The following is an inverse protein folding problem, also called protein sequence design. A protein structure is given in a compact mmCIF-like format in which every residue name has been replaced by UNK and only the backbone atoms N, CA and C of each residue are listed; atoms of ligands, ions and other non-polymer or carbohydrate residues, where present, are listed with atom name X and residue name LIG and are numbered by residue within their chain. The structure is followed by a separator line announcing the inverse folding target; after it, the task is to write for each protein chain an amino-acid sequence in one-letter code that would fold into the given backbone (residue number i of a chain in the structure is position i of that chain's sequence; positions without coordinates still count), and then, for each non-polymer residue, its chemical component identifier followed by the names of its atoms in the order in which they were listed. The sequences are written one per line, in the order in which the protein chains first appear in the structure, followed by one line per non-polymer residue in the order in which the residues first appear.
data_IF_634482392080
#
_entry.id   IF_634482392080
#
_cell.length_a   1.000
_cell.length_b   1.000
_cell.length_c   1.000
_cell.angle_alpha   90.00
_cell.angle_beta   90.00
_cell.angle_gamma   90.00
#
_symmetry.space_group_name_H-M   'P 1'
#
loop_
_entity.id
_entity.type
_entity.pdbx_description
1 polymer ?
#
# COMPACT_ATOMS: atom_id res chain seq x y z
N UNK A 1 -15.81 5.66 -5.93
CA UNK A 1 -14.71 5.36 -6.78
C UNK A 1 -14.79 5.55 -8.05
N UNK A 2 -13.68 6.05 -8.78
CA UNK A 2 -13.46 6.69 -10.23
C UNK A 2 -14.65 6.03 -11.29
N UNK A 3 -15.51 6.07 -11.96
CA UNK A 3 -15.81 6.01 -13.26
C UNK A 3 -15.10 6.09 -13.89
N UNK A 4 -13.42 6.88 -13.72
CA UNK A 4 -12.33 7.06 -14.97
C UNK A 4 -12.02 5.65 -15.85
N UNK A 5 -12.03 5.45 -17.06
CA UNK A 5 -11.42 4.93 -17.64
C UNK A 5 -9.90 4.16 -17.45
N UNK A 6 -9.64 3.18 -17.52
CA UNK A 6 -8.56 2.56 -17.26
C UNK A 6 -7.63 3.04 -17.68
N UNK A 7 -7.06 3.27 -19.17
CA UNK A 7 -6.37 4.29 -19.78
C UNK A 7 -5.91 5.74 -19.10
N UNK A 8 -7.07 6.28 -18.72
CA UNK A 8 -6.64 7.67 -17.92
C UNK A 8 -6.32 7.09 -16.61
N UNK A 9 -6.90 6.71 -15.87
CA UNK A 9 -6.16 5.98 -14.90
C UNK A 9 -4.34 5.51 -14.62
N UNK A 10 -4.00 5.00 -15.94
CA UNK A 10 -2.83 4.78 -16.10
C UNK A 10 -2.09 5.80 -16.45
N UNK A 11 -2.05 7.13 -17.53
CA UNK A 11 -1.89 8.20 -17.86
C UNK A 11 -1.58 9.27 -16.34
N UNK A 12 -2.86 8.97 -15.46
CA UNK A 12 -2.51 9.44 -14.17
C UNK A 12 -1.43 9.39 -13.24
N UNK A 13 -1.05 7.57 -13.07
CA UNK A 13 -0.22 6.90 -12.49
C UNK A 13 1.17 7.55 -13.16
N UNK A 14 1.48 7.70 -14.46
CA UNK A 14 2.56 6.96 -14.99
C UNK A 14 3.11 9.01 -14.99
N UNK A 15 2.03 9.74 -14.99
CA UNK A 15 2.50 11.38 -14.81
C UNK A 15 2.74 11.52 -13.73
N UNK A 16 2.29 11.15 -12.29
CA UNK A 16 2.31 10.96 -11.03
C UNK A 16 3.91 10.50 -10.92
N UNK A 17 4.15 9.11 -11.26
CA UNK A 17 5.61 8.74 -11.57
C UNK A 17 7.09 9.72 -12.20
N UNK A 18 6.42 10.21 -13.19
CA UNK A 18 7.10 11.07 -13.77
C UNK A 18 7.64 12.63 -12.94
N UNK A 19 6.75 12.69 -12.37
CA UNK A 19 6.40 14.19 -10.74
C UNK A 19 7.58 13.28 -10.17
N UNK A 20 7.19 12.21 -10.03
CA UNK A 20 8.27 11.57 -8.84
C UNK A 20 9.83 11.49 -8.46
N UNK A 21 10.30 11.46 -10.23
CA UNK A 21 11.26 11.34 -10.37
C UNK A 21 12.00 13.28 -10.69
N UNK A 22 10.91 13.88 -10.92
CA UNK A 22 11.43 15.55 -11.01
C UNK A 22 11.46 15.96 -9.80
N UNK A 23 10.76 15.38 -8.51
CA UNK A 23 11.43 16.08 -7.33
C UNK A 23 13.08 16.22 -6.70
N UNK A 24 13.38 17.20 -6.19
CA UNK A 24 14.58 17.22 -6.17
C UNK A 24 15.22 16.02 -4.86
N UNK A 25 15.54 15.22 -4.88
CA UNK A 25 16.33 14.05 -3.89
C UNK A 25 16.85 15.18 -2.71
N UNK A 26 17.76 16.01 -2.56
CA UNK A 26 18.22 16.89 -1.81
C UNK A 26 17.05 17.77 -1.24
N UNK A 27 16.01 17.89 -1.29
CA UNK A 27 14.90 18.58 -0.77
C UNK A 27 14.54 17.40 0.12
N UNK A 28 14.51 16.44 -0.57
CA UNK A 28 13.54 15.30 0.10
C UNK A 28 14.44 15.07 1.67
N UNK A 29 15.79 14.85 1.36
CA UNK A 29 16.46 14.94 2.18
C UNK A 29 16.81 15.68 3.64
N UNK A 30 16.84 16.66 2.67
CA UNK A 30 16.45 18.18 3.68
C UNK A 30 15.81 17.86 4.35
N UNK A 31 14.63 17.63 4.55
CA UNK A 31 12.97 17.30 5.05
C UNK A 31 13.87 16.09 6.15
N UNK A 32 13.91 15.25 5.76
CA UNK A 32 14.04 13.66 6.29
C UNK A 32 15.34 14.25 7.46
N UNK A 33 16.21 15.27 7.31
CA UNK A 33 17.16 15.48 8.10
C UNK A 33 16.67 16.45 9.59
N UNK A 34 15.52 17.29 8.63
CA UNK A 34 14.73 18.17 9.34
C UNK A 34 13.68 17.62 10.32
N UNK A 35 13.41 16.92 10.14
CA UNK A 35 12.20 16.02 10.68
C UNK A 35 13.29 15.36 11.93
N UNK A 36 13.83 14.51 11.61
CA UNK A 36 15.17 13.73 12.48
C UNK A 36 14.23 12.48 13.36
N UNK A 37 13.51 12.22 12.32
CA UNK A 37 12.64 10.90 12.98
C UNK A 37 13.34 10.08 13.53
N UNK A 38 12.67 9.24 14.88
CA UNK A 38 13.74 7.86 15.29
C UNK A 38 12.63 6.82 15.59
N UNK A 39 12.37 5.40 15.11
CA UNK A 39 11.35 4.49 15.86
C UNK A 39 11.88 4.23 17.31
N UNK A 40 11.24 4.25 18.10
CA UNK A 40 11.46 3.60 19.84
C UNK A 40 10.55 2.16 19.89
N UNK A 41 10.68 1.56 18.40
CA UNK A 41 9.39 0.26 18.43
C UNK A 41 7.95 0.25 19.42
N UNK A 42 7.49 1.66 19.18
CA UNK A 42 6.34 2.07 20.08
C UNK A 42 4.89 1.70 19.76
N UNK A 43 5.46 0.34 19.03
CA UNK A 43 3.69 -0.56 18.16
C UNK A 43 3.11 0.42 17.59
N UNK A 44 2.72 1.79 17.69
CA UNK A 44 1.67 2.40 16.83
C UNK A 44 1.44 2.54 15.51
N UNK A 45 2.79 2.38 14.72
CA UNK A 45 2.65 2.11 13.38
C UNK A 45 2.62 0.56 12.74
N UNK A 46 2.68 -0.21 13.12
CA UNK A 46 2.23 -1.36 13.73
C UNK A 46 0.72 -1.95 13.83
N UNK A 47 0.00 -1.15 13.97
CA UNK A 47 -1.91 -1.67 13.96
C UNK A 47 -2.30 -0.70 12.99
N UNK A 48 -3.96 -1.32 12.41
CA UNK A 48 -4.34 -0.48 11.34
C UNK A 48 -5.21 0.10 12.09
N UNK A 49 -5.61 0.47 13.54
CA UNK A 49 -5.93 1.59 14.02
C UNK A 49 -5.34 2.83 13.38
N UNK A 50 -4.15 3.22 13.50
CA UNK A 50 -3.31 3.97 13.17
C UNK A 50 -2.56 4.28 11.73
N UNK A 51 -2.63 3.02 10.98
CA UNK A 51 -1.97 2.98 9.56
C UNK A 51 -2.86 2.20 8.57
N UNK A 52 -4.06 1.89 9.02
CA UNK A 52 -5.09 1.13 8.31
C UNK A 52 -4.11 -0.46 7.55
N UNK A 53 -3.30 -0.45 6.66
CA UNK A 53 -3.23 -1.63 5.77
C UNK A 53 -1.71 -1.44 5.61
N UNK A 54 -0.61 -2.30 5.44
CA UNK A 54 0.60 -2.27 5.01
C UNK A 54 0.87 -3.01 3.77
N UNK A 55 0.72 -2.31 2.74
CA UNK A 55 0.58 -2.74 1.41
C UNK A 55 1.89 -3.37 0.56
N UNK A 56 1.67 -4.30 0.21
CA UNK A 56 3.40 -5.03 -0.27
C UNK A 56 3.43 -5.39 -1.84
N UNK A 57 4.64 -4.60 -2.11
CA UNK A 57 5.34 -5.18 -3.21
C UNK A 57 5.26 -6.23 -3.17
N UNK A 58 5.27 -6.50 -4.78
CA UNK A 58 5.72 -7.94 -5.35
C UNK A 58 7.12 -8.49 -4.47
N UNK A 59 8.04 -7.42 -4.31
CA UNK A 59 9.31 -8.30 -3.82
C UNK A 59 8.81 -8.75 -2.46
N UNK A 60 8.23 -7.94 -1.34
CA UNK A 60 7.84 -8.38 -0.52
C UNK A 60 6.96 -9.74 -0.28
N UNK A 61 6.31 -9.52 -0.72
CA UNK A 61 4.85 -10.48 -1.13
C UNK A 61 5.90 -12.33 -1.26
N UNK A 62 6.64 -12.00 -2.06
CA UNK A 62 7.78 -12.55 -2.32
C UNK A 62 8.81 -13.48 -1.14
N UNK A 63 9.31 -12.46 -0.26
CA UNK A 63 9.85 -12.71 1.13
C UNK A 63 8.88 -13.12 1.92
N UNK A 64 7.61 -12.55 2.10
CA UNK A 64 6.68 -12.97 3.01
C UNK A 64 6.43 -14.40 2.96
N UNK A 65 6.18 -14.76 1.17
CA UNK A 65 5.72 -16.05 0.79
C UNK A 65 6.75 -17.33 1.16
N UNK A 66 8.33 -16.75 1.61
CA UNK A 66 9.53 -18.00 2.04
C UNK A 66 9.54 -17.80 3.26
N UNK A 67 8.96 -16.75 3.99
CA UNK A 67 9.03 -17.08 5.43
C UNK A 67 7.60 -17.56 6.38
N UNK A 68 6.70 -17.20 6.25
CA UNK A 68 5.22 -17.40 6.72
C UNK A 68 3.95 -16.58 5.73
N UNK A 69 3.58 -17.51 4.87
CA UNK A 69 2.93 -17.22 3.64
C UNK A 69 1.42 -16.93 4.69
N UNK A 70 1.01 -17.36 5.85
CA UNK A 70 -0.27 -17.04 6.33
C UNK A 70 -0.26 -15.60 7.03
N UNK A 71 0.64 -14.90 6.70
CA UNK A 71 1.28 -13.40 6.99
C UNK A 71 0.20 -12.34 5.59
N UNK A 72 -0.38 -13.28 5.22
CA UNK A 72 -0.61 -12.15 3.73
C UNK A 72 -1.98 -12.30 3.20
N UNK A 73 -2.52 -11.18 3.08
CA UNK A 73 -4.23 -10.76 2.61
C UNK A 73 -4.14 -9.98 1.83
N UNK A 74 -5.69 -10.69 1.16
CA UNK A 74 -5.29 -9.34 -0.23
C UNK A 74 -5.73 -8.22 0.46
N UNK A 75 -4.76 -7.32 -0.22
CA UNK A 75 -5.29 -5.25 0.16
C UNK A 75 -6.62 -5.64 0.18
N UNK A 76 -6.92 -4.21 1.32
CA UNK A 76 -8.11 -4.20 1.37
C UNK A 76 -8.91 -2.98 0.59
N UNK A 77 -10.21 -2.87 -0.30
CA UNK A 77 -10.78 -2.23 -1.20
C UNK A 77 -10.01 -2.36 -2.32
N UNK A 78 -10.55 -3.50 -2.73
CA UNK A 78 -10.35 -4.13 -4.26
C UNK A 78 -11.05 -2.88 -5.36
N UNK A 79 -10.34 -2.82 -6.52
CA UNK A 79 -10.48 -1.67 -7.30
C UNK A 79 -11.36 -1.98 -8.17
N UNK A 80 -11.68 -3.28 -8.74
CA UNK A 80 -12.76 -3.80 -9.45
C UNK A 80 -13.59 -5.17 -9.12
N UNK A 81 -14.64 -4.94 -9.38
CA UNK A 81 -16.32 -5.94 -9.52
C UNK A 81 -16.10 -6.49 -10.39
N UNK A 82 -16.11 -7.63 -11.12
CA UNK A 82 -16.49 -7.91 -12.19
C UNK A 82 -18.17 -8.20 -12.42
N UNK A 83 -18.99 -8.37 -13.51
CA UNK A 83 -20.61 -8.47 -13.68
C UNK A 83 -21.16 -10.23 -13.10
N UNK A 84 -19.90 -10.84 -13.05
CA UNK A 84 -20.03 -12.25 -12.00
C UNK A 84 -20.15 -12.04 -10.42
N UNK A 85 -19.23 -10.60 -10.16
CA UNK A 85 -19.15 -10.54 -8.69
C UNK A 85 -17.76 -11.22 -8.14
N UNK A 86 -17.22 -11.16 -8.73
CA UNK A 86 -15.15 -11.17 -8.49
C UNK A 86 -14.96 -10.40 -8.29
N UNK A 87 -13.90 -10.15 -7.57
CA UNK A 87 -13.47 -8.89 -6.96
C UNK A 87 -11.81 -9.03 -7.81
N UNK A 88 -11.43 -7.74 -8.03
CA UNK A 88 -9.70 -7.64 -8.40
C UNK A 88 -8.71 -6.59 -7.31
N UNK A 89 -8.24 -7.02 -7.08
CA UNK A 89 -7.28 -5.67 -6.11
C UNK A 89 -5.46 -6.03 -6.97
N UNK A 90 -4.95 -4.85 -6.62
CA UNK A 90 -3.68 -5.18 -7.05
C UNK A 90 -2.82 -5.44 -6.20
N UNK A 91 -2.72 -6.03 -5.23
CA UNK A 91 -1.58 -6.80 -4.45
C UNK A 91 -2.26 -7.10 -3.27
N UNK A 92 -1.13 -7.72 -2.02
CA UNK A 92 -1.75 -7.89 -1.13
C UNK A 92 -1.13 -7.11 -0.25
N UNK A 93 -1.55 -6.85 1.09
CA UNK A 93 -1.13 -6.57 2.57
C UNK A 93 -1.27 -7.97 3.36
N UNK A 94 0.14 -7.23 4.67
CA UNK A 94 0.01 -8.20 5.97
C UNK A 94 -1.10 -8.56 6.16
N UNK A 95 -1.24 -8.98 6.66
CA UNK A 95 -2.70 -9.48 7.45
C UNK A 95 -1.92 -9.10 9.03
N UNK A 96 -3.66 -8.78 9.63
CA UNK A 96 -3.52 -8.46 10.80
C UNK A 96 -4.08 -9.02 11.83
N UNK A 97 -3.57 -9.03 13.40
CA UNK A 97 -4.11 -10.09 14.47
C UNK A 97 -5.56 -9.66 14.39
N UNK A 98 -6.01 -10.70 14.99
CA UNK A 98 -7.81 -10.36 15.52
C UNK A 98 -8.02 -9.53 16.84
N UNK A 99 -7.02 -8.69 16.83
CA UNK A 99 -7.53 -7.98 18.11
C UNK A 99 -7.85 -6.42 17.66
N UNK A 100 -8.56 -5.55 18.66
CA UNK A 100 -9.29 -4.27 18.27
C UNK A 100 -8.28 -3.18 17.76
N UNK A 101 -7.09 -3.48 17.83
CA UNK A 101 -5.99 -2.11 17.37
C UNK A 101 -5.49 -3.06 15.79
N UNK A 102 -5.91 -4.38 15.39
CA UNK A 102 -5.70 -5.27 14.00
C UNK A 102 -4.13 -4.89 14.03
N UNK A 103 -2.80 -5.24 15.41
CA UNK A 103 -1.72 -5.69 15.11
C UNK A 103 -1.07 -6.19 13.97
N UNK A 104 0.03 -5.69 13.55
CA UNK A 104 0.36 -6.67 12.17
C UNK A 104 0.44 -7.73 12.76
N UNK A 105 0.69 -8.98 11.51
CA UNK A 105 0.89 -10.21 11.83
C UNK A 105 2.12 -10.33 12.59
N UNK A 106 3.40 -9.53 12.30
CA UNK A 106 5.00 -9.57 12.68
C UNK A 106 4.91 -9.37 13.89
N UNK A 107 3.81 -8.33 14.77
CA UNK A 107 4.11 -7.42 15.55
C UNK A 107 4.08 -8.66 17.16
N UNK A 108 5.32 -8.73 18.00
CA UNK A 108 5.22 -9.43 19.28
C UNK A 108 5.31 -8.90 20.39
N UNK A 109 4.90 -9.35 21.64
CA UNK A 109 5.49 -8.34 22.88
C UNK A 109 6.33 -7.01 22.84
N UNK A 110 5.32 -5.81 21.86
CA UNK A 110 5.54 -4.54 21.51
C UNK A 110 6.36 -4.43 20.54
N UNK A 111 7.06 -5.36 19.96
CA UNK A 111 8.36 -5.28 18.83
C UNK A 111 7.85 -6.23 17.49
N UNK A 112 7.99 -5.30 16.54
CA UNK A 112 8.19 -6.69 15.04
C UNK A 112 9.54 -7.58 15.13
N UNK A 113 8.86 -8.80 15.32
CA UNK A 113 9.71 -9.64 15.30
C UNK A 113 10.47 -10.47 14.31
N UNK A 114 10.42 -9.70 13.23
CA UNK A 114 11.26 -9.45 11.87
C UNK A 114 11.90 -7.90 11.61
N UNK A 115 12.10 -6.72 12.77
CA UNK A 115 12.38 -5.47 12.49
C UNK A 115 13.77 -5.56 11.61
N UNK A 116 15.07 -6.05 11.56
CA UNK A 116 15.75 -5.91 10.83
C UNK A 116 15.68 -6.44 9.48
N UNK A 117 14.69 -6.81 8.79
CA UNK A 117 14.17 -7.39 7.97
C UNK A 117 12.46 -6.81 7.38
N UNK A 118 12.25 -5.57 7.76
CA UNK A 118 10.97 -5.29 7.67
C UNK A 118 10.84 -4.47 6.25
N UNK A 119 9.44 -5.20 5.99
CA UNK A 119 9.78 -4.54 4.60
C UNK A 119 9.73 -3.20 4.38
N UNK A 120 9.64 -3.12 2.65
CA UNK A 120 10.27 -1.85 1.82
C UNK A 120 9.59 -0.58 2.63
N UNK A 121 7.90 -0.76 3.14
CA UNK A 121 7.15 0.57 3.11
C UNK A 121 7.51 0.82 4.96
N UNK A 122 7.53 -0.48 5.98
CA UNK A 122 7.84 -0.38 6.98
C UNK A 122 9.11 0.16 7.04
N UNK A 123 10.21 -0.11 6.11
CA UNK A 123 11.47 0.58 6.07
C UNK A 123 11.86 1.96 6.13
N UNK A 124 10.74 2.55 5.04
CA UNK A 124 11.05 4.06 5.10
C UNK A 124 9.90 4.67 5.89
N UNK A 125 8.93 3.80 6.62
CA UNK A 125 8.00 4.85 7.12
C UNK A 125 8.89 5.64 8.33
N UNK A 126 7.99 6.89 8.84
CA UNK A 126 6.87 7.71 8.32
C UNK A 126 7.50 8.32 7.13
N UNK A 127 8.21 8.38 6.56
CA UNK A 127 8.47 8.68 5.22
C UNK A 127 7.82 8.68 4.07
N UNK A 128 7.39 9.57 3.43
CA UNK A 128 7.30 8.68 1.61
C UNK A 128 7.05 10.16 0.87
N UNK A 129 6.60 10.17 -0.39
CA UNK A 129 6.40 11.27 -1.20
C UNK A 129 5.64 10.97 -2.56
N UNK A 130 4.12 10.79 -2.01
CA UNK A 130 2.89 10.95 -3.06
C UNK A 130 2.51 12.02 -3.08
N UNK A 131 1.02 12.77 -4.28
CA UNK A 131 0.89 13.60 -3.83
C UNK A 131 -0.70 13.16 -3.58
N UNK A 132 -1.61 13.88 -2.62
CA UNK A 132 -2.63 14.09 -2.39
C UNK A 132 -3.29 15.09 -2.15
N UNK A 133 -4.70 15.39 -1.97
CA UNK A 133 -5.70 16.57 -2.08
C UNK A 133 -5.23 16.82 -0.38
N UNK A 134 -5.10 17.97 -0.02
CA UNK A 134 -5.38 18.52 1.33
C UNK A 134 -7.06 19.06 1.60
N UNK A 135 -7.41 19.47 2.62
CA UNK A 135 -8.54 19.67 3.01
C UNK A 135 -9.53 20.71 1.81
N UNK A 136 -8.49 21.41 1.11
CA UNK A 136 -8.99 22.50 0.37
C UNK A 136 -9.41 21.89 -1.24
N UNK A 137 -8.93 20.57 -1.25
CA UNK A 137 -8.55 20.28 -2.44
C UNK A 137 -7.54 20.42 -2.60
N UNK A 138 -6.05 21.21 -2.38
CA UNK A 138 -5.33 21.43 -3.05
C UNK A 138 -4.11 20.23 -3.31
N UNK A 139 -4.17 19.65 -4.41
CA UNK A 139 -2.85 18.41 -4.54
C UNK A 139 -1.39 19.24 -4.52
N UNK A 140 -0.98 18.78 -3.47
CA UNK A 140 0.61 18.68 -3.46
C UNK A 140 1.30 17.73 -2.80
N UNK A 141 2.86 17.54 -2.43
CA UNK A 141 3.37 16.21 -1.92
C UNK A 141 3.44 16.34 -0.43
N UNK A 142 3.25 15.07 -0.09
CA UNK A 142 3.38 14.07 1.25
C UNK A 142 4.16 13.71 1.80
N UNK A 143 5.28 14.42 2.42
CA UNK A 143 6.88 13.80 3.04
C UNK A 143 7.11 12.98 4.25
N UNK A 144 5.80 12.66 4.53
CA UNK A 144 5.67 12.41 6.24
C UNK A 144 4.45 12.45 6.39
N UNK A 145 4.31 10.99 7.34
CA UNK A 145 2.86 10.50 7.88
C UNK A 145 3.08 10.76 9.26
N UNK A 146 1.79 11.32 10.34
CA UNK A 146 1.64 10.89 11.69
C UNK A 146 3.04 12.04 12.38
N UNK A 147 3.06 13.10 11.65
CA UNK A 147 3.86 13.93 12.94
C UNK A 147 3.56 14.19 14.05
N UNK A 148 4.09 14.19 14.98
CA UNK A 148 3.97 14.21 16.35
C UNK A 148 3.31 13.07 16.82
N UNK A 149 2.72 11.85 16.61
CA UNK A 149 1.93 11.26 16.68
C UNK A 149 2.65 9.19 17.38
N UNK A 150 3.99 9.24 16.92
CA UNK A 150 5.07 8.61 17.20
C UNK A 150 6.05 8.52 17.09
N UNK A 151 6.99 7.31 17.62
CA UNK A 151 9.17 7.57 17.81
C UNK A 151 9.32 8.70 17.88
N UNK A 152 9.93 9.32 18.33
CA UNK A 152 10.98 10.54 18.11
C UNK A 152 11.30 11.70 17.36
N UNK A 153 11.51 12.63 17.30
CA UNK A 153 11.82 13.42 16.64
C UNK A 153 12.99 14.27 17.17
N UNK A 154 13.73 15.10 15.83
CA UNK A 154 14.76 16.13 15.90
C UNK A 154 15.97 15.03 16.71
N UNK A 155 15.95 13.89 16.11
CA UNK A 155 17.13 13.20 16.09
C UNK A 155 18.27 13.36 15.16
N UNK A 156 19.54 13.40 15.20
CA UNK A 156 20.48 13.89 14.49
C UNK A 156 20.34 12.86 13.00
N UNK A 157 20.66 13.51 12.09
CA UNK A 157 20.56 12.52 11.10
C UNK A 157 21.75 12.77 9.58
N UNK A 158 22.87 12.40 9.58
CA UNK A 158 23.32 12.73 9.03
C UNK A 158 23.52 13.08 7.68
N UNK A 159 23.94 13.74 6.98
CA UNK A 159 23.74 14.12 5.23
C UNK A 159 23.31 12.77 4.46
N UNK A 160 24.68 11.91 4.63
CA UNK A 160 24.70 10.81 3.93
C UNK A 160 23.44 10.07 3.97
N UNK A 161 23.09 9.63 5.78
CA UNK A 161 22.24 8.86 6.18
C UNK A 161 20.71 9.37 5.18
N UNK A 162 20.46 10.55 5.33
CA UNK A 162 19.40 11.70 4.71
C UNK A 162 19.01 11.14 3.30
N UNK A 163 20.26 11.72 2.50
CA UNK A 163 20.48 10.78 1.04
C UNK A 163 19.91 9.60 0.83
N UNK A 164 19.91 8.58 2.19
CA UNK A 164 19.88 6.98 1.58
C UNK A 164 18.71 6.72 1.98
N UNK A 165 17.80 7.55 3.16
CA UNK A 165 16.23 7.22 3.25
C UNK A 165 15.13 8.07 2.01
N UNK A 166 16.10 9.06 1.50
CA UNK A 166 15.39 9.89 0.18
C UNK A 166 15.13 8.69 -0.79
N UNK A 167 16.05 8.25 -0.94
CA UNK A 167 16.34 7.57 -2.06
C UNK A 167 15.39 5.65 -2.04
N UNK A 168 15.63 5.28 -0.81
CA UNK A 168 14.80 4.14 -0.50
C UNK A 168 13.61 5.09 -0.57
N UNK A 169 12.84 5.92 -0.07
CA UNK A 169 11.70 6.52 -0.34
C UNK A 169 11.05 6.72 -1.87
N UNK A 170 11.84 7.47 -2.74
CA UNK A 170 11.80 7.34 -4.06
C UNK A 170 11.70 6.22 -4.77
N UNK A 171 12.51 4.87 -4.08
CA UNK A 171 12.64 4.02 -5.21
C UNK A 171 11.42 2.96 -4.78
N UNK A 172 10.77 2.90 -3.39
CA UNK A 172 9.23 2.35 -2.63
C UNK A 172 8.24 2.76 -3.50
N UNK A 173 8.16 4.56 -3.73
CA UNK A 173 7.11 4.95 -4.50
C UNK A 173 6.97 4.78 -5.98
N UNK A 174 8.39 5.13 -6.46
CA UNK A 174 8.23 4.31 -7.95
C UNK A 174 7.77 2.95 -7.95
N UNK A 175 8.22 2.03 -7.33
CA UNK A 175 7.93 0.76 -7.30
C UNK A 175 6.75 0.68 -7.13
N UNK A 176 5.45 1.06 -6.18
CA UNK A 176 4.57 0.81 -5.84
C UNK A 176 3.83 1.49 -7.19
N UNK A 177 4.14 2.60 -7.62
CA UNK A 177 3.27 3.25 -8.82
C UNK A 177 3.38 2.04 -10.15
N UNK A 178 4.38 1.62 -9.90
CA UNK A 178 4.64 0.87 -11.07
C UNK A 178 4.05 -0.73 -10.83
N UNK A 179 3.94 -0.89 -10.16
CA UNK A 179 2.74 -2.23 -9.80
C UNK A 179 1.37 -2.03 -10.23
N UNK A 180 1.28 -0.91 -9.28
CA UNK A 180 -0.07 -0.18 -9.96
C UNK A 180 -0.50 0.11 -11.46
N UNK A 181 0.30 0.33 -11.92
CA UNK A 181 0.22 0.92 -13.75
C UNK A 181 0.46 -0.81 -14.10
N UNK A 182 1.41 -1.34 -13.90
CA UNK A 182 1.12 -3.03 -14.54
C UNK A 182 -0.23 -3.83 -13.97
N UNK A 183 -0.73 -3.53 -12.95
CA UNK A 183 -2.35 -4.03 -12.78
C UNK A 183 -3.00 -3.41 -13.90
N UNK A 184 -2.94 -2.15 -13.70
CA UNK A 184 -3.92 -1.47 -14.53
C UNK A 184 -4.18 -2.03 -15.71
N UNK A 185 -2.76 -2.55 -16.42
CA UNK A 185 -2.48 -2.97 -18.35
C UNK A 185 -3.07 -4.32 -18.06
N UNK A 186 -2.24 -5.16 -16.78
CA UNK A 186 -3.04 -6.46 -16.63
C UNK A 186 -4.43 -6.88 -17.12
N UNK A 187 -4.89 -6.06 -16.63
CA UNK A 187 -6.75 -6.07 -15.85
C UNK A 187 -7.46 -5.68 -17.11
N UNK A 188 -6.93 -4.69 -17.62
CA UNK A 188 -7.48 -4.23 -18.79
C UNK A 188 -7.36 -5.32 -20.22
N UNK A 189 -6.43 -5.52 -19.97
CA UNK A 189 -6.02 -7.09 -21.26
C UNK A 189 -7.11 -8.24 -20.88
N UNK A 190 -6.68 -8.21 -19.20
CA UNK A 190 -7.53 -9.17 -18.24
C UNK A 190 -9.17 -9.34 -19.12
N UNK A 191 -9.69 -8.06 -18.81
CA UNK A 191 -11.10 -7.94 -19.14
C UNK A 191 -11.63 -8.51 -20.56
N UNK A 192 -10.94 -7.88 -21.22
CA UNK A 192 -11.21 -7.57 -23.06
C UNK A 192 -11.07 -9.01 -22.88
N UNK A 193 -10.51 -9.83 -22.83
CA UNK A 193 -9.70 -10.87 -23.80
C UNK A 193 -10.89 -12.07 -22.98
N UNK A 194 -11.68 -11.64 -21.84
CA UNK A 194 -12.58 -12.39 -21.28
C UNK A 194 -14.05 -12.21 -20.93
N UNK A 195 -13.95 -10.98 -22.07
CA UNK A 195 -15.32 -10.38 -21.80
C UNK A 195 -15.99 -9.86 -20.44
N UNK A 196 -14.95 -9.33 -19.37
CA UNK A 196 -15.69 -8.95 -18.43
C UNK A 196 -15.69 -7.07 -18.34
N UNK A 197 -16.33 -6.58 -17.18
CA UNK A 197 -16.04 -5.31 -16.84
C UNK A 197 -16.44 -5.18 -15.57
N UNK A 198 -15.92 -4.06 -15.36
CA UNK A 198 -16.35 -3.11 -13.66
C UNK A 198 -17.91 -3.19 -13.86
N UNK A 199 -18.65 -3.79 -12.76
CA UNK A 199 -20.18 -3.52 -12.43
C UNK A 199 -20.05 -2.24 -11.56
N UNK A 200 -20.38 -1.15 -11.04
CA UNK A 200 -20.33 -0.80 -9.37
C UNK A 200 -21.30 -1.13 -8.66
N UNK A 201 -22.83 -1.29 -9.15
CA UNK A 201 -24.17 -2.06 -8.48
C UNK A 201 -23.15 -3.02 -8.12
N UNK A 202 -22.60 -4.44 -8.79
CA UNK A 202 -22.38 -5.46 -8.39
C UNK A 202 -21.42 -5.51 -6.56
N UNK A 203 -20.09 -4.46 -7.41
CA UNK A 203 -19.58 -4.26 -6.01
C UNK A 203 -19.40 -3.72 -4.95
N UNK A 204 -20.93 -2.65 -4.78
CA UNK A 204 -21.28 -2.47 -3.69
C UNK A 204 -22.56 -3.28 -3.49
N UNK A 205 -23.25 -4.37 -3.76
CA UNK A 205 -23.97 -5.45 -3.70
C UNK A 205 -23.41 -6.72 -2.97
N UNK A 206 -22.09 -6.79 -3.46
CA UNK A 206 -21.49 -7.98 -3.05
C UNK A 206 -20.56 -7.25 -1.48
N UNK A 207 -20.00 -6.49 -1.46
CA UNK A 207 -19.33 -5.83 -0.27
C UNK A 207 -20.52 -5.68 0.68
N UNK A 208 -21.95 -5.18 0.41
CA UNK A 208 -23.36 -5.17 1.66
C UNK A 208 -23.15 -6.80 2.36
N UNK A 209 -22.85 -7.60 0.77
CA UNK A 209 -23.39 -9.09 1.37
C UNK A 209 -22.35 -9.70 2.02
N UNK A 210 -20.98 -9.55 1.42
CA UNK A 210 -19.23 -9.61 2.49
C UNK A 210 -19.76 -9.13 4.14
N UNK A 211 -20.34 -7.66 4.44
CA UNK A 211 -20.04 -7.15 5.79
C UNK A 211 -21.15 -8.02 6.46
N UNK A 212 -22.31 -8.93 5.56
CA UNK A 212 -23.43 -9.75 6.25
C UNK A 212 -22.79 -10.98 6.89
N UNK A 213 -21.74 -11.96 6.11
CA UNK A 213 -21.12 -12.87 6.37
C UNK A 213 -21.26 -14.18 5.05
N UNK A 214 -21.61 -13.73 4.02
CA UNK A 214 -21.24 -13.78 2.35
C UNK A 214 -20.31 -14.06 2.11
N UNK A 215 -19.48 -14.98 1.61
CA UNK A 215 -18.29 -15.15 0.85
C UNK A 215 -18.13 -14.52 -0.29
N UNK A 216 -16.72 -14.18 -0.80
CA UNK A 216 -16.65 -13.33 -1.85
C UNK A 216 -15.25 -13.78 -2.45
N UNK A 217 -14.96 -13.88 -3.35
CA UNK A 217 -14.07 -14.15 -4.91
C UNK A 217 -13.47 -12.40 -5.08
N UNK A 218 -12.09 -13.18 -4.39
CA UNK A 218 -10.97 -11.62 -4.63
C UNK A 218 -10.01 -12.55 -5.48
N UNK A 219 -9.52 -11.61 -6.73
CA UNK A 219 -8.30 -12.19 -7.24
C UNK A 219 -7.49 -10.82 -7.36
N UNK A 220 -6.12 -11.55 -6.76
CA UNK A 220 -5.11 -10.54 -5.95
C UNK A 220 -4.38 -10.62 -7.23
N UNK A 221 -3.55 -9.11 -7.90
CA UNK A 221 -2.82 -9.25 -8.47
C UNK A 221 -1.54 -9.68 -8.03
N UNK A 222 -0.43 -10.48 -8.42
CA UNK A 222 0.63 -10.58 -7.72
C UNK A 222 1.42 -11.35 -9.58
N UNK A 223 3.04 -11.12 -9.73
CA UNK A 223 3.81 -11.30 -10.29
C UNK A 223 3.01 -12.04 -11.73
N UNK A 224 2.34 -10.77 -12.40
CA UNK A 224 1.55 -10.81 -13.61
C UNK A 224 0.78 -11.81 -13.92
N UNK A 225 0.50 -12.50 -12.91
CA UNK A 225 -1.02 -13.03 -12.44
C UNK A 225 -2.21 -12.90 -11.74
N UNK A 226 -3.02 -13.21 -11.61
CA UNK A 226 -3.73 -13.47 -10.73
C UNK A 226 -4.39 -14.57 -9.67
N UNK A 227 -3.95 -14.39 -8.10
CA UNK A 227 -4.33 -15.20 -7.53
C UNK A 227 -5.61 -15.31 -6.82
N UNK A 228 -6.41 -16.71 -6.91
CA UNK A 228 -7.83 -16.72 -6.35
C UNK A 228 -7.39 -16.69 -4.82
N UNK A 229 -8.76 -15.94 -3.99
CA UNK A 229 -8.60 -15.99 -2.56
C UNK A 229 -10.09 -16.14 -2.62
N UNK A 230 -11.06 -16.93 -1.34
CA UNK A 230 -12.32 -16.92 -1.47
C UNK A 230 -12.40 -16.67 0.24
N UNK A 231 -12.86 -15.24 0.74
CA UNK A 231 -12.91 -14.38 2.01
C UNK A 231 -14.23 -14.86 2.41
N UNK A 232 -14.21 -15.42 3.88
CA UNK A 232 -15.43 -14.74 4.67
C UNK A 232 -15.22 -13.81 6.06
N UNK A 233 -15.97 -13.31 6.27
CA UNK A 233 -15.56 -12.17 7.67
C UNK A 233 -15.75 -13.53 8.81
N UNK A 234 -14.66 -13.39 9.80
CA UNK A 234 -14.86 -14.67 11.17
C UNK A 234 -16.47 -14.42 11.45
#
# INVERSE_FOLDING_TARGET
MSLTPIPLRIIALTQERNSLFEYPLERLAGIIRDIGFRCTSCAKCCTRSFNGHVFLLDRDVREVKEIEPEALEPAPGPEFCDQNGVFYVSGYALRVQDDEAGSCWFLQDGRCRIYDRRFAICRIYPYMLHREPDQEGVVDWRQFSGLEHHGEYDAEIPDEESMTIAREVKEYENAFLMQEIRFLEYIQDYFTKNKLRHVQKIYDDRLRAFRKGAEITVKVFFDDSLEEHRLRLP
#
